data_IF_846081858559
#
_entry.id   IF_846081858559
#
_cell.length_a   1.000
_cell.length_b   1.000
_cell.length_c   1.000
_cell.angle_alpha   90.00
_cell.angle_beta   90.00
_cell.angle_gamma   90.00
#
_symmetry.space_group_name_H-M   'P 1'
#
loop_
_entity.id
_entity.type
_entity.pdbx_description
1 polymer ?
#
# COMPACT_ATOMS: atom_id res chain seq x y z
N UNK A 1 -20.72 10.16 4.77
CA UNK A 1 -19.35 10.61 4.18
C UNK A 1 -19.78 11.75 3.33
N UNK A 2 -18.82 12.32 3.82
CA UNK A 2 -18.23 13.74 3.39
C UNK A 2 -18.49 14.37 2.12
N UNK A 3 -19.06 15.56 1.54
CA UNK A 3 -19.09 15.97 0.05
C UNK A 3 -17.62 15.74 -0.32
N UNK A 4 -16.48 15.35 0.41
CA UNK A 4 -15.40 15.45 -0.02
C UNK A 4 -14.89 14.02 -0.64
N UNK A 5 -14.27 13.78 -1.39
CA UNK A 5 -13.80 12.47 -1.96
C UNK A 5 -12.51 12.52 -2.74
N UNK A 6 -11.50 11.46 -1.82
CA UNK A 6 -10.02 11.19 -2.81
C UNK A 6 -9.77 10.74 -3.76
N UNK A 7 -9.46 10.90 -4.91
CA UNK A 7 -9.37 10.20 -6.06
C UNK A 7 -7.76 10.13 -6.32
N UNK A 8 -7.66 8.62 -6.37
CA UNK A 8 -6.10 8.65 -6.37
C UNK A 8 -5.70 8.03 -7.73
N UNK A 9 -4.55 8.28 -8.14
CA UNK A 9 -4.20 7.76 -9.46
C UNK A 9 -2.44 7.10 -9.51
N UNK A 10 -2.30 6.56 -10.03
CA UNK A 10 -1.10 5.54 -10.31
C UNK A 10 0.01 5.77 -11.55
N UNK A 11 1.14 5.89 -10.98
CA UNK A 11 2.46 6.50 -11.66
C UNK A 11 3.41 5.32 -11.80
N UNK A 12 4.25 5.21 -13.01
CA UNK A 12 5.35 4.58 -12.49
C UNK A 12 6.65 5.84 -13.16
N UNK A 13 7.61 5.76 -12.19
CA UNK A 13 8.14 6.54 -12.00
C UNK A 13 9.89 5.60 -12.74
N UNK A 14 10.00 5.98 -14.07
CA UNK A 14 11.59 5.66 -14.59
C UNK A 14 12.93 6.06 -13.81
N UNK A 15 13.17 5.60 -11.95
CA UNK A 15 14.09 6.11 -11.41
C UNK A 15 13.63 4.61 -10.42
N UNK A 16 14.97 4.32 -9.91
CA UNK A 16 14.93 3.23 -8.74
C UNK A 16 14.04 4.07 -7.40
N UNK A 17 13.90 3.62 -6.19
CA UNK A 17 13.38 3.94 -4.84
C UNK A 17 14.10 4.42 -4.35
N UNK A 18 15.09 4.13 -4.23
CA UNK A 18 16.70 4.70 -3.95
C UNK A 18 17.02 5.86 -4.45
N UNK A 19 16.92 5.90 -5.54
CA UNK A 19 17.43 7.42 -6.28
C UNK A 19 16.00 8.56 -5.72
N UNK A 20 15.27 7.71 -6.05
CA UNK A 20 13.99 9.43 -5.15
C UNK A 20 14.10 9.43 -4.19
N UNK A 21 14.86 8.54 -3.04
CA UNK A 21 14.72 8.93 -1.62
C UNK A 21 16.01 9.91 -1.78
N UNK A 22 16.73 9.27 -2.43
CA UNK A 22 18.28 10.19 -2.46
C UNK A 22 18.14 11.63 -2.87
N UNK A 23 17.31 12.25 -3.82
CA UNK A 23 16.70 13.10 -4.76
C UNK A 23 15.48 13.86 -3.68
N UNK A 24 15.20 13.10 -2.98
CA UNK A 24 13.92 13.85 -2.31
C UNK A 24 12.45 13.90 -3.02
N UNK A 25 12.31 13.76 -3.96
CA UNK A 25 11.27 13.92 -4.90
C UNK A 25 11.52 12.63 -6.18
N UNK A 26 10.11 12.75 -6.74
CA UNK A 26 9.65 12.39 -7.93
C UNK A 26 9.93 13.30 -9.51
N UNK A 27 10.20 12.50 -10.15
CA UNK A 27 10.64 13.63 -11.67
C UNK A 27 9.42 14.32 -12.48
N UNK A 28 8.85 14.91 -12.89
CA UNK A 28 7.73 14.54 -13.75
C UNK A 28 8.01 13.95 -14.93
N UNK A 29 8.91 14.61 -15.57
CA UNK A 29 9.60 14.10 -16.98
C UNK A 29 9.67 12.53 -17.03
N UNK A 30 9.96 11.70 -16.15
CA UNK A 30 10.11 10.27 -16.00
C UNK A 30 8.86 9.66 -15.77
N UNK A 31 7.59 10.05 -15.75
CA UNK A 31 6.56 9.24 -15.12
C UNK A 31 5.45 8.62 -16.62
N UNK A 32 5.14 7.65 -16.42
CA UNK A 32 4.25 7.04 -16.98
C UNK A 32 3.16 6.46 -16.41
N UNK A 33 2.06 7.38 -16.85
CA UNK A 33 0.83 7.11 -15.65
C UNK A 33 0.11 5.95 -16.31
N UNK A 34 -1.05 5.85 -15.50
CA UNK A 34 -1.48 3.89 -15.94
C UNK A 34 -2.62 4.84 -16.28
N UNK A 35 -3.43 4.17 -16.74
CA UNK A 35 -5.03 4.45 -17.52
C UNK A 35 -5.90 5.49 -16.43
N UNK A 36 -6.85 5.91 -16.88
CA UNK A 36 -7.91 6.68 -16.47
C UNK A 36 -9.31 5.82 -15.84
N UNK A 37 -9.26 5.82 -14.92
CA UNK A 37 -10.57 4.68 -14.28
C UNK A 37 -12.05 5.59 -14.71
N UNK A 38 -13.25 5.04 -15.00
CA UNK A 38 -14.45 5.94 -14.59
C UNK A 38 -14.58 6.79 -13.50
N UNK A 39 -15.43 7.73 -13.62
CA UNK A 39 -15.84 8.35 -12.47
C UNK A 39 -16.30 7.27 -11.09
N UNK A 40 -15.94 8.23 -10.23
CA UNK A 40 -16.23 7.67 -8.63
C UNK A 40 -15.11 6.11 -8.71
N UNK A 41 -14.53 6.28 -9.28
CA UNK A 41 -13.67 5.01 -9.44
C UNK A 41 -12.01 5.45 -9.25
N UNK A 42 -11.15 4.98 -8.72
CA UNK A 42 -9.66 5.04 -8.42
C UNK A 42 -8.69 3.86 -8.32
N UNK A 43 -7.64 4.54 -8.81
CA UNK A 43 -6.60 3.45 -8.21
C UNK A 43 -5.49 3.58 -7.13
N UNK A 44 -4.96 2.78 -6.07
CA UNK A 44 -4.01 3.16 -5.19
C UNK A 44 -3.07 1.93 -4.39
N UNK A 45 -2.52 2.20 -4.02
CA UNK A 45 -1.03 1.68 -3.06
C UNK A 45 -0.80 0.15 -4.62
N UNK A 46 -0.05 1.26 -5.52
CA UNK A 46 0.68 0.18 -6.43
C UNK A 46 1.83 -0.62 -6.01
N UNK A 47 1.82 -1.85 -6.33
CA UNK A 47 3.10 -2.96 -5.77
C UNK A 47 3.90 -3.08 -7.55
N UNK A 48 4.97 -3.51 -7.78
CA UNK A 48 5.49 -3.07 -9.35
C UNK A 48 6.21 -4.95 -9.20
N UNK A 49 6.33 -5.67 -10.26
CA UNK A 49 7.05 -6.70 -9.86
C UNK A 49 7.36 -6.72 -11.62
N UNK A 50 8.77 -7.33 -11.63
CA UNK A 50 9.28 -7.72 -12.69
C UNK A 50 9.44 -9.34 -13.73
N UNK A 51 8.64 -9.91 -13.93
CA UNK A 51 8.70 -11.21 -15.04
C UNK A 51 8.81 -11.24 -15.93
N UNK A 52 10.11 -11.82 -16.57
CA UNK A 52 10.16 -12.32 -17.96
C UNK A 52 9.71 -10.90 -18.82
N UNK A 53 10.77 -9.68 -18.64
CA UNK A 53 10.98 -8.78 -19.54
C UNK A 53 9.42 -8.21 -19.40
N UNK A 54 8.65 -8.69 -18.72
CA UNK A 54 7.22 -7.35 -18.25
C UNK A 54 7.28 -7.13 -16.79
N UNK A 55 6.42 -5.93 -16.89
CA UNK A 55 6.30 -5.31 -15.41
C UNK A 55 4.73 -5.15 -15.31
N UNK A 56 4.37 -6.04 -13.43
CA UNK A 56 3.08 -5.83 -13.57
C UNK A 56 2.97 -5.04 -12.52
N UNK A 57 2.14 -4.81 -12.21
CA UNK A 57 1.74 -3.37 -11.25
C UNK A 57 0.24 -3.51 -10.77
N UNK A 58 0.40 -4.00 -9.59
CA UNK A 58 -1.05 -4.91 -8.66
C UNK A 58 -1.32 -3.34 -7.97
N UNK A 59 -2.48 -3.43 -7.78
CA UNK A 59 -3.56 -1.77 -7.88
C UNK A 59 -4.57 -2.10 -6.96
N UNK A 60 -4.81 -1.52 -5.61
CA UNK A 60 -6.20 -1.48 -5.31
C UNK A 60 -7.44 -0.60 -5.94
N UNK A 61 -8.41 -1.52 -6.95
CA UNK A 61 -9.07 -0.37 -7.41
C UNK A 61 -10.57 -0.59 -6.65
N UNK A 62 -11.03 0.41 -6.47
CA UNK A 62 -11.85 0.74 -5.73
C UNK A 62 -13.07 1.57 -6.31
N UNK A 63 -14.47 1.49 -5.97
CA UNK A 63 -15.37 2.27 -6.04
C UNK A 63 -16.20 2.63 -5.53
N UNK A 64 -16.61 3.75 -5.44
CA UNK A 64 -17.24 4.70 -4.45
C UNK A 64 -18.77 4.19 -4.13
N UNK A 65 -19.24 3.88 -5.65
CA UNK A 65 -20.55 3.18 -6.05
C UNK A 65 -20.90 1.88 -4.51
N UNK A 66 -20.19 1.26 -4.35
CA UNK A 66 -19.95 0.02 -4.11
C UNK A 66 -19.55 -0.14 -2.76
N UNK A 67 -18.70 0.72 -2.39
CA UNK A 67 -17.40 1.07 -1.49
C UNK A 67 -16.89 -0.69 -1.47
N UNK A 68 -16.33 -0.88 -2.28
CA UNK A 68 -15.31 -2.45 -2.59
C UNK A 68 -14.13 -1.83 -3.46
N UNK A 69 -13.17 -2.45 -2.69
CA UNK A 69 -11.78 -2.48 -3.17
C UNK A 69 -11.62 -3.95 -3.86
N UNK A 70 -11.05 -4.37 -4.55
CA UNK A 70 -10.30 -5.34 -5.53
C UNK A 70 -9.41 -5.31 -6.07
N UNK A 71 -8.29 -6.09 -6.24
CA UNK A 71 -6.82 -6.03 -6.91
C UNK A 71 -7.11 -6.27 -7.73
N UNK A 72 -6.59 -5.30 -8.66
CA UNK A 72 -6.16 -5.67 -10.27
C UNK A 72 -4.77 -5.87 -10.77
N UNK A 73 -4.33 -6.53 -11.59
CA UNK A 73 -3.42 -5.79 -12.10
C UNK A 73 -3.01 -5.87 -13.54
N UNK A 74 -2.10 -4.79 -13.99
CA UNK A 74 -1.80 -4.12 -15.37
C UNK A 74 -0.36 -4.61 -15.72
N UNK A 75 -0.17 -5.04 -17.21
CA UNK A 75 1.29 -5.80 -17.37
C UNK A 75 1.34 -4.52 -18.56
N UNK A 76 2.85 -4.21 -18.21
CA UNK A 76 3.22 -3.73 -19.36
C UNK A 76 4.32 -4.41 -19.98
N UNK A 77 4.85 -3.58 -20.94
CA UNK A 77 6.13 -4.26 -21.64
C UNK A 77 7.20 -3.23 -20.97
N UNK A 78 8.67 -3.21 -21.40
CA UNK A 78 10.12 -2.66 -20.84
C UNK A 78 9.88 -1.13 -21.30
N UNK A 79 9.27 -0.14 -22.31
CA UNK A 79 9.04 0.86 -22.36
C UNK A 79 7.38 1.30 -21.87
N UNK A 80 7.51 0.28 -20.91
CA UNK A 80 6.09 0.96 -20.34
C UNK A 80 4.70 1.12 -21.05
N UNK A 81 4.43 0.15 -22.37
CA UNK A 81 3.30 0.42 -22.75
C UNK A 81 2.33 -0.51 -22.40
N UNK A 82 1.34 -0.30 -22.19
CA UNK A 82 0.17 -1.51 -21.55
C UNK A 82 -0.45 -2.16 -22.16
N UNK A 83 0.05 -3.81 -21.97
CA UNK A 83 -0.04 -4.93 -22.45
C UNK A 83 -1.45 -5.68 -22.38
N UNK A 84 -2.01 -5.42 -21.00
CA UNK A 84 -3.09 -5.64 -20.56
C UNK A 84 -3.47 -5.63 -19.13
N UNK A 85 -4.70 -6.07 -18.68
CA UNK A 85 -5.29 -5.56 -17.44
C UNK A 85 -6.08 -6.71 -17.02
N UNK A 86 -6.26 -7.57 -15.31
CA UNK A 86 -6.71 -8.21 -15.42
C UNK A 86 -7.41 -8.70 -13.91
N UNK A 87 -8.35 -8.80 -13.32
CA UNK A 87 -8.37 -9.35 -12.02
C UNK A 87 -7.76 -10.03 -11.22
N UNK A 88 -6.27 -9.84 -10.25
CA UNK A 88 -5.66 -10.69 -9.90
C UNK A 88 -6.52 -10.94 -8.38
N UNK A 89 -6.74 -10.34 -7.64
CA UNK A 89 -7.41 -10.99 -6.29
C UNK A 89 -8.78 -10.17 -6.44
N UNK A 90 -10.03 -11.10 -5.75
CA UNK A 90 -11.30 -10.65 -5.68
C UNK A 90 -11.55 -11.25 -4.31
N UNK A 91 -12.45 -10.62 -2.99
CA UNK A 91 -12.67 -11.01 -1.98
C UNK A 91 -14.36 -10.45 -1.74
N UNK A 92 -15.20 -11.38 -0.96
CA UNK A 92 -16.17 -10.60 -0.61
C UNK A 92 -16.01 -9.39 0.57
N UNK A 93 -14.97 -8.94 1.03
CA UNK A 93 -14.27 -8.02 1.80
C UNK A 93 -13.40 -7.46 0.84
N UNK A 94 -13.38 -5.90 1.38
CA UNK A 94 -12.59 -5.37 0.82
C UNK A 94 -11.18 -4.92 0.85
N UNK A 95 -10.02 -5.12 -0.09
CA UNK A 95 -8.69 -5.15 -0.34
C UNK A 95 -8.22 -4.06 -1.13
N UNK A 96 -7.14 -3.59 -0.25
CA UNK A 96 -6.14 -2.44 -0.76
C UNK A 96 -4.28 -3.24 -0.38
N UNK A 97 -3.75 -2.39 -0.86
CA UNK A 97 -2.45 -2.57 -0.01
C UNK A 97 -1.67 -3.93 -0.43
N UNK A 98 -1.66 -3.92 -1.83
CA UNK A 98 -0.97 -5.78 -2.66
C UNK A 98 0.19 -5.92 -2.49
N UNK A 99 0.74 -5.84 -1.35
CA UNK A 99 2.12 -5.86 -1.55
C UNK A 99 3.15 -7.31 -2.22
N UNK A 100 3.54 -7.26 -3.24
CA UNK A 100 3.92 -8.40 -4.09
C UNK A 100 5.18 -8.38 -4.04
N UNK A 101 5.85 -10.04 -3.94
CA UNK A 101 7.48 -10.01 -4.06
C UNK A 101 7.99 -11.39 -3.97
N UNK A 102 8.80 -11.72 -4.26
CA UNK A 102 9.55 -13.14 -4.52
C UNK A 102 10.03 -13.66 -3.02
N UNK A 103 9.80 -14.95 -2.82
CA UNK A 103 10.46 -15.28 -1.80
C UNK A 103 10.07 -17.03 -1.36
N UNK A 104 11.50 -17.72 -1.18
CA UNK A 104 11.61 -19.00 -1.13
C UNK A 104 10.83 -19.89 -2.30
N UNK A 105 11.49 -19.33 -3.26
CA UNK A 105 11.26 -19.52 -4.73
C UNK A 105 10.22 -19.74 -5.49
N UNK A 106 9.23 -18.79 -4.89
CA UNK A 106 7.64 -18.44 -4.83
C UNK A 106 6.91 -17.13 -5.01
N UNK A 107 6.30 -16.86 -5.59
CA UNK A 107 5.83 -15.48 -5.52
C UNK A 107 4.85 -15.56 -4.49
N UNK A 108 4.73 -14.05 -3.81
CA UNK A 108 3.95 -13.97 -2.76
C UNK A 108 3.00 -12.55 -3.14
N UNK A 109 2.00 -12.49 -2.46
CA UNK A 109 1.06 -11.02 -2.60
C UNK A 109 0.35 -10.84 -0.77
N UNK A 110 0.92 -10.07 0.00
CA UNK A 110 0.18 -9.46 0.91
C UNK A 110 -0.42 -8.51 0.80
N UNK A 111 -2.28 -8.74 0.40
CA UNK A 111 -2.62 -7.57 0.33
C UNK A 111 -3.29 -6.90 2.10
N UNK A 112 -3.31 -5.71 2.36
CA UNK A 112 -4.36 -5.35 3.49
C UNK A 112 -6.31 -6.25 2.99
N UNK A 113 -6.38 -6.67 4.21
CA UNK A 113 -7.60 -7.08 4.60
C UNK A 113 -8.34 -6.57 5.68
N UNK A 114 -8.09 -5.59 6.30
CA UNK A 114 -9.08 -5.42 7.65
C UNK A 114 -10.35 -6.01 8.04
N UNK A 115 -11.01 -5.97 7.01
CA UNK A 115 -12.66 -6.25 7.48
C UNK A 115 -12.91 -8.17 7.03
N UNK A 116 -11.58 -8.45 6.91
CA UNK A 116 -11.59 -10.05 6.97
C UNK A 116 -11.05 -10.33 8.25
N UNK A 117 -10.55 -9.53 9.11
CA UNK A 117 -10.15 -9.62 10.66
C UNK A 117 -8.93 -10.32 10.42
N UNK A 118 -8.32 -10.68 9.42
CA UNK A 118 -6.63 -11.62 9.56
C UNK A 118 -6.16 -11.18 8.49
N UNK A 119 -4.66 -11.31 8.32
CA UNK A 119 -3.63 -11.31 7.77
C UNK A 119 -3.75 -12.22 6.63
N UNK A 120 -3.49 -12.43 5.70
CA UNK A 120 -3.57 -13.77 5.01
C UNK A 120 -2.47 -13.78 3.92
N UNK A 121 -1.42 -14.35 4.17
CA UNK A 121 -0.50 -14.54 3.22
C UNK A 121 -0.68 -15.23 1.73
N UNK A 122 -1.10 -14.92 0.14
CA UNK A 122 -1.43 -15.69 -1.01
C UNK A 122 0.43 -15.77 -1.73
N UNK A 123 -0.01 -16.93 -2.41
CA UNK A 123 0.83 -17.76 -2.96
C UNK A 123 0.52 -17.79 -4.45
N UNK A 124 0.96 -17.09 -5.35
CA UNK A 124 0.57 -17.05 -6.72
C UNK A 124 0.63 -19.00 -7.21
N UNK A 125 -1.09 -19.11 -7.62
CA UNK A 125 -0.67 -20.98 -7.98
C UNK A 125 -0.51 -20.69 -9.33
N UNK A 126 -0.73 -19.51 -10.12
CA UNK A 126 -0.33 -19.00 -11.81
C UNK A 126 -0.34 -17.26 -11.50
N UNK A 127 0.73 -16.90 -11.85
CA UNK A 127 1.13 -15.81 -12.06
C UNK A 127 0.89 -15.05 -12.74
N UNK A 128 0.02 -13.91 -13.01
CA UNK A 128 -0.35 -12.50 -12.20
C UNK A 128 -1.05 -12.81 -11.40
N UNK A 129 -2.43 -13.30 -12.05
CA UNK A 129 -4.14 -13.60 -11.52
C UNK A 129 -4.15 -14.79 -11.11
N UNK A 130 -4.04 -15.64 -10.69
CA UNK A 130 -4.42 -16.89 -9.95
C UNK A 130 -3.79 -17.12 -8.50
N UNK A 131 -4.14 -16.61 -7.04
CA UNK A 131 -3.75 -16.57 -6.04
C UNK A 131 -4.55 -17.52 -5.38
N UNK A 132 -3.59 -18.36 -4.09
CA UNK A 132 -4.52 -19.10 -3.66
C UNK A 132 -4.14 -18.47 -2.40
N UNK A 133 -4.48 -19.15 -0.66
CA UNK A 133 -4.61 -18.69 0.59
C UNK A 133 -3.49 -19.82 0.70
N UNK A 134 -2.70 -19.23 1.40
CA UNK A 134 -1.45 -20.00 1.55
C UNK A 134 -1.44 -20.52 3.60
N UNK A 135 -1.19 -18.59 3.95
CA UNK A 135 -1.41 -18.97 5.15
C UNK A 135 -1.89 -18.11 6.10
N UNK A 136 -2.36 -17.98 7.44
CA UNK A 136 -2.60 -16.85 8.09
C UNK A 136 -1.22 -16.48 9.00
N UNK A 137 -1.43 -15.01 8.84
CA UNK A 137 0.08 -14.67 10.04
C UNK A 137 -0.99 -14.05 11.21
N UNK A 138 -0.98 -15.01 12.14
CA UNK A 138 -1.47 -14.86 13.56
C UNK A 138 -0.42 -13.67 14.41
N UNK A 139 -0.77 -12.67 14.65
CA UNK A 139 0.00 -11.33 15.94
C UNK A 139 -1.01 -11.32 16.75
N UNK A 140 -1.39 -12.40 17.30
CA UNK A 140 -2.43 -12.18 18.56
C UNK A 140 -3.68 -11.39 18.20
N UNK A 141 -3.55 -10.19 19.27
CA UNK A 141 -4.45 -9.41 19.05
C UNK A 141 -4.43 -8.32 18.52
N UNK A 142 -3.37 -8.27 17.52
CA UNK A 142 -3.46 -6.92 16.15
C UNK A 142 -4.13 -7.65 15.30
N UNK A 143 -4.69 -6.66 14.11
CA UNK A 143 -5.38 -6.95 12.80
C UNK A 143 -4.54 -5.65 12.19
N UNK A 144 -3.50 -6.98 11.51
CA UNK A 144 -2.79 -5.38 10.60
C UNK A 144 -3.18 -4.74 9.38
N UNK A 145 -2.48 -3.18 9.37
CA UNK A 145 -2.99 -2.64 8.38
C UNK A 145 -1.53 -2.25 7.60
N UNK A 146 -1.41 -2.11 5.99
CA UNK A 146 -0.59 -1.72 5.30
C UNK A 146 0.82 -3.00 5.56
N UNK A 147 0.40 -4.12 5.66
CA UNK A 147 1.49 -5.06 6.35
C UNK A 147 2.55 -5.18 5.22
N UNK A 148 4.07 -4.73 5.84
CA UNK A 148 5.18 -4.88 4.94
C UNK A 148 5.85 -5.65 5.34
N UNK A 149 6.47 -6.96 4.10
CA UNK A 149 7.22 -7.80 4.88
C UNK A 149 8.75 -7.66 4.47
N UNK A 150 9.70 -8.01 5.14
CA UNK A 150 11.14 -7.85 4.61
C UNK A 150 12.20 -8.77 5.23
N UNK A 151 13.12 -9.19 4.24
CA UNK A 151 14.09 -10.00 4.83
C UNK A 151 15.13 -9.42 5.19
N UNK A 152 15.85 -9.50 6.19
CA UNK A 152 16.87 -8.34 6.76
C UNK A 152 17.59 -9.19 7.66
N UNK A 153 18.81 -9.46 7.54
CA UNK A 153 19.91 -9.76 8.62
C UNK A 153 19.38 -11.29 9.51
N UNK A 154 19.13 -11.87 8.44
CA UNK A 154 18.47 -13.42 8.71
C UNK A 154 17.09 -13.40 9.03
N UNK A 155 16.45 -12.42 9.53
CA UNK A 155 14.82 -12.84 9.88
C UNK A 155 14.10 -11.87 8.49
N UNK A 156 12.71 -12.51 8.86
CA UNK A 156 11.56 -11.96 7.79
C UNK A 156 11.39 -10.77 9.34
N UNK A 157 10.86 -9.60 8.88
CA UNK A 157 10.30 -8.33 9.72
C UNK A 157 8.65 -7.99 9.02
N UNK A 158 7.77 -7.60 9.67
CA UNK A 158 6.54 -7.62 9.24
C UNK A 158 6.63 -5.74 9.81
N UNK A 159 6.54 -4.47 9.36
CA UNK A 159 6.14 -3.46 9.85
C UNK A 159 4.53 -3.23 9.12
N UNK A 160 3.57 -2.98 10.15
CA UNK A 160 2.36 -2.86 9.75
C UNK A 160 1.82 -1.86 10.93
N UNK A 161 0.61 -1.21 10.49
CA UNK A 161 -0.32 -0.32 11.38
C UNK A 161 -0.98 -1.51 12.10
N UNK A 162 -1.29 -1.37 14.01
CA UNK A 162 -2.28 -1.96 14.20
C UNK A 162 -3.84 -1.38 14.16
N UNK A 163 -4.40 -2.06 13.46
CA UNK A 163 -6.55 -1.34 13.24
C UNK A 163 -6.81 -1.46 14.97
N UNK A 164 -7.32 -0.34 14.89
CA UNK A 164 -8.09 -0.26 16.26
C UNK A 164 -9.76 0.38 15.81
N UNK A 165 -10.57 0.38 16.78
CA UNK A 165 -11.84 0.96 17.08
C UNK A 165 -12.26 0.98 18.48
N UNK A 166 -12.87 2.51 18.66
CA UNK A 166 -12.34 3.37 17.65
C UNK A 166 -11.07 3.89 17.00
N UNK A 167 -10.50 4.35 15.84
CA UNK A 167 -9.16 4.64 15.28
C UNK A 167 -8.87 5.88 16.30
N UNK A 168 -7.20 5.35 16.81
CA UNK A 168 -6.76 6.49 17.17
C UNK A 168 -6.30 7.66 16.37
N UNK A 169 -6.26 8.25 17.71
CA UNK A 169 -5.90 10.11 16.66
C UNK A 169 -4.39 10.36 16.58
N UNK A 170 -3.30 9.32 16.77
CA UNK A 170 -2.36 9.35 16.13
C UNK A 170 -2.13 7.94 16.14
N UNK A 171 -1.05 7.87 14.36
CA UNK A 171 -0.91 6.15 14.20
C UNK A 171 0.29 5.49 15.32
N UNK A 172 0.68 4.07 15.27
CA UNK A 172 1.49 3.84 15.55
C UNK A 172 1.50 2.82 14.93
N UNK A 173 3.19 2.40 14.83
CA UNK A 173 4.08 1.17 14.01
C UNK A 173 4.13 0.20 14.73
N UNK A 174 3.83 -1.11 14.72
CA UNK A 174 4.34 -1.97 14.93
C UNK A 174 5.33 -3.07 14.29
N UNK A 175 5.96 -3.64 14.85
CA UNK A 175 7.17 -4.59 14.00
C UNK A 175 6.50 -6.47 14.69
N UNK A 176 6.53 -7.17 13.80
CA UNK A 176 7.05 -8.49 14.17
C UNK A 176 8.31 -9.26 13.35
N UNK A 177 8.43 -9.89 13.73
CA UNK A 177 9.40 -11.20 12.93
C UNK A 177 9.40 -12.47 13.32
N UNK A 178 9.87 -13.23 12.30
CA UNK A 178 9.70 -14.75 11.95
C UNK A 178 11.30 -15.00 11.25
N UNK A 179 11.58 -16.45 11.56
CA UNK A 179 12.76 -16.78 11.06
C UNK A 179 12.29 -17.50 9.19
N UNK A 180 10.79 -17.43 9.08
CA UNK A 180 10.66 -18.27 8.29
C UNK A 180 8.89 -16.88 7.57
N UNK A 181 9.08 -16.51 6.23
CA UNK A 181 7.82 -16.32 6.19
C UNK A 181 6.27 -16.35 6.91
N UNK A 182 6.25 -18.09 6.42
CA UNK A 182 4.67 -18.38 6.67
C UNK A 182 4.83 -18.53 8.41
N UNK A 183 5.63 -18.01 8.98
CA UNK A 183 5.74 -18.21 10.83
C UNK A 183 6.88 -19.33 11.38
N UNK A 184 6.38 -19.65 12.87
CA UNK A 184 6.02 -18.33 13.22
C UNK A 184 5.77 -17.31 13.78
N UNK A 185 5.09 -15.93 13.57
CA UNK A 185 5.42 -14.88 14.06
C UNK A 185 5.49 -14.13 15.19
N UNK A 186 6.60 -13.28 16.00
CA UNK A 186 6.77 -13.01 17.19
C UNK A 186 6.82 -11.36 16.88
N UNK A 187 5.72 -10.49 17.72
CA UNK A 187 5.05 -9.25 17.63
C UNK A 187 6.98 -9.05 18.95
N UNK A 188 7.23 -7.78 18.00
CA UNK A 188 8.17 -6.76 18.73
C UNK A 188 7.71 -6.28 20.49
N UNK A 189 9.04 -6.93 21.35
CA UNK A 189 8.60 -6.78 22.78
C UNK A 189 8.18 -5.17 22.97
N UNK A 190 8.80 -4.03 22.02
CA UNK A 190 8.87 -2.84 22.24
C UNK A 190 7.91 -2.03 21.23
N UNK A 191 6.72 -3.08 21.44
CA UNK A 191 5.27 -1.75 20.69
C UNK A 191 4.60 -1.61 21.33
N UNK A 192 3.84 -0.19 20.62
CA UNK A 192 4.73 0.40 19.53
C UNK A 192 5.56 0.76 19.57
N UNK A 193 6.67 0.85 18.66
CA UNK A 193 8.09 1.25 18.34
C UNK A 193 8.61 2.78 17.91
N UNK A 194 6.87 3.41 17.30
CA UNK A 194 7.12 4.38 17.14
C UNK A 194 5.57 4.81 17.35
N UNK A 195 5.68 6.46 17.82
CA UNK A 195 4.12 6.75 18.03
C UNK A 195 4.01 8.43 17.52
N UNK A 196 3.50 8.11 16.07
CA UNK A 196 3.42 9.77 15.44
C UNK A 196 2.57 9.52 14.35
N UNK A 197 1.55 10.82 14.07
CA UNK A 197 1.07 11.05 12.80
C UNK A 197 1.16 10.97 11.34
N UNK A 198 2.69 11.22 11.57
CA UNK A 198 3.64 12.05 10.19
C UNK A 198 4.69 11.03 9.67
N UNK A 199 4.54 9.68 10.73
CA UNK A 199 5.58 8.55 10.39
C UNK A 199 5.73 7.09 10.94
N UNK A 200 4.34 6.81 10.75
CA UNK A 200 3.95 5.14 11.39
C UNK A 200 3.33 4.43 10.44
N UNK A 201 2.57 4.70 9.63
CA UNK A 201 1.45 3.65 8.36
C UNK A 201 2.70 3.72 7.70
N UNK A 202 2.67 2.08 7.23
CA UNK A 202 3.89 2.21 6.44
C UNK A 202 2.75 2.56 4.54
N UNK A 203 3.90 2.67 3.32
CA UNK A 203 3.32 3.23 2.45
C UNK A 203 4.56 3.16 1.50
N UNK A 204 4.68 1.79 1.29
CA UNK A 204 5.21 1.10 0.48
C UNK A 204 6.39 0.05 0.63
N UNK A 205 7.72 -0.20 0.21
CA UNK A 205 8.43 -1.27 0.16
C UNK A 205 9.82 -0.86 1.00
N UNK A 206 9.88 -1.77 2.22
CA UNK A 206 11.16 -1.28 2.61
C UNK A 206 12.64 -1.73 1.58
N UNK A 207 13.69 -1.21 2.41
CA UNK A 207 14.69 -1.09 1.14
C UNK A 207 15.93 -0.83 2.50
N UNK A 208 17.29 -1.50 1.91
CA UNK A 208 18.63 -1.33 2.65
C UNK A 208 19.04 -0.02 1.68
N UNK A 209 18.96 1.06 2.06
CA UNK A 209 20.10 2.04 1.43
C UNK A 209 21.45 2.51 2.41
N UNK A 210 22.06 2.45 1.60
CA UNK A 210 23.59 3.01 2.03
C UNK A 210 24.39 2.24 3.53
N UNK A 211 23.79 0.54 3.39
CA UNK A 211 23.55 -0.10 4.99
C UNK A 211 22.59 0.46 6.07
N UNK A 212 21.67 0.99 5.94
CA UNK A 212 20.15 1.21 6.74
C UNK A 212 19.34 0.67 6.05
N UNK A 213 17.94 0.18 6.79
CA UNK A 213 16.74 0.06 6.28
C UNK A 213 16.15 1.02 6.41
N UNK A 214 15.40 1.17 5.19
CA UNK A 214 14.36 2.44 4.93
C UNK A 214 13.29 2.25 4.74
N UNK A 215 11.78 2.51 5.55
CA UNK A 215 10.93 2.62 5.02
C UNK A 215 9.94 3.64 4.86
N UNK A 216 9.56 3.59 3.54
CA UNK A 216 8.56 4.41 3.19
C UNK A 216 7.39 4.30 4.30
N UNK A 217 6.79 5.51 4.23
CA UNK A 217 5.78 5.92 5.59
C UNK A 217 4.76 6.94 5.20
N UNK A 218 3.51 7.14 5.48
CA UNK A 218 2.93 7.77 5.23
C UNK A 218 2.84 9.05 6.23
N UNK A 219 2.86 9.98 6.00
CA UNK A 219 2.75 11.09 6.76
C UNK A 219 1.33 11.79 6.81
N UNK A 220 0.56 11.46 7.79
CA UNK A 220 -1.09 12.05 8.05
C UNK A 220 -1.49 13.01 8.83
N UNK A 221 -0.19 13.88 8.88
CA UNK A 221 -0.57 14.87 10.06
C UNK A 221 -1.78 16.25 9.67
N UNK A 222 -2.43 16.02 8.39
CA UNK A 222 -3.03 17.07 7.90
C UNK A 222 -4.30 16.07 7.20
N UNK A 223 -3.81 15.08 6.48
CA UNK A 223 -4.56 14.28 5.88
C UNK A 223 -4.20 13.12 5.54
N UNK A 224 -5.15 12.06 5.37
CA UNK A 224 -5.32 10.98 4.86
C UNK A 224 -3.79 10.38 3.86
N UNK A 225 -3.13 9.90 3.63
CA UNK A 225 -1.79 10.07 2.93
C UNK A 225 -1.50 11.27 2.51
N UNK A 226 -1.34 12.35 3.25
CA UNK A 226 -0.87 13.69 2.90
C UNK A 226 0.30 13.68 2.26
N UNK A 227 1.85 12.71 2.57
CA UNK A 227 2.69 12.54 1.92
C UNK A 227 3.22 11.26 2.49
N UNK A 228 4.46 10.77 1.16
CA UNK A 228 5.25 9.71 2.05
C UNK A 228 6.36 10.59 2.53
N UNK A 229 7.09 9.58 3.54
CA UNK A 229 8.29 9.92 3.80
C UNK A 229 9.35 8.82 4.08
N UNK A 230 11.00 8.77 3.85
CA UNK A 230 11.52 7.33 4.69
C UNK A 230 11.59 7.47 5.85
N UNK A 231 11.29 6.37 6.87
CA UNK A 231 11.52 6.19 8.29
C UNK A 231 12.58 5.02 8.19
N UNK A 232 14.37 5.95 8.69
CA UNK A 232 15.29 4.95 8.89
C UNK A 232 15.28 4.41 10.48
N UNK A 233 15.92 3.47 9.93
CA UNK A 233 16.18 2.33 11.23
C UNK A 233 17.39 2.29 11.55
N UNK A 234 17.96 2.84 12.52
CA UNK A 234 19.65 3.15 13.23
C UNK A 234 19.70 1.80 13.66
N UNK A 235 18.49 0.76 14.64
CA UNK A 235 18.87 -0.24 14.85
C UNK A 235 17.16 -0.77 14.40
N UNK A 236 17.59 -1.78 14.10
CA UNK A 236 16.70 -3.30 13.87
C UNK A 236 16.98 -4.52 14.45
N UNK A 237 16.72 -4.75 15.30
CA UNK A 237 17.12 -6.02 16.17
C UNK A 237 15.84 -6.62 17.03
N UNK A 238 15.64 -8.00 17.35
CA UNK A 238 14.55 -8.14 18.15
C UNK A 238 14.33 -7.96 19.42
N UNK A 239 15.32 -7.03 20.29
CA UNK A 239 15.63 -6.22 21.52
C UNK A 239 15.88 -5.27 21.46
N UNK A 240 16.00 -4.44 20.51
CA UNK A 240 16.15 -2.46 20.07
C UNK A 240 15.59 -1.99 18.58
N UNK A 241 15.09 -1.16 18.45
CA UNK A 241 14.67 -0.30 17.44
C UNK A 241 14.48 0.88 18.03
N UNK A 242 15.21 1.84 16.74
CA UNK A 242 15.53 3.31 16.89
C UNK A 242 15.36 3.55 15.27
N UNK A 243 14.30 4.37 15.62
CA UNK A 243 14.11 5.30 14.49
C UNK A 243 14.03 6.41 14.01
N UNK A 244 13.96 7.22 12.70
CA UNK A 244 13.98 8.57 12.48
C UNK A 244 13.79 8.99 11.21
N UNK A 245 12.76 10.10 10.98
CA UNK A 245 11.72 10.06 10.50
C UNK A 245 12.69 11.77 9.22
N UNK A 246 12.56 11.03 7.94
CA UNK A 246 13.24 11.66 6.71
C UNK A 246 11.91 13.30 6.18
N UNK A 247 12.66 14.02 5.26
CA UNK A 247 11.96 14.83 4.71
C UNK A 247 10.78 14.15 4.16
N UNK A 248 9.63 15.13 3.55
CA UNK A 248 8.75 14.67 2.66
C UNK A 248 9.28 14.29 1.31
N UNK A 249 8.79 13.47 0.61
CA UNK A 249 9.50 13.44 -1.14
C UNK A 249 8.78 14.37 -1.60
N UNK A 250 8.82 15.03 -2.35
CA UNK A 250 8.69 15.87 -2.81
C UNK A 250 7.54 15.70 -4.10
N UNK A 251 6.20 16.16 -4.34
CA UNK A 251 5.98 15.88 -5.61
C UNK A 251 5.63 17.27 -6.58
N UNK A 252 6.04 16.94 -7.85
CA UNK A 252 6.14 18.02 -8.95
C UNK A 252 4.64 18.79 -9.23
N UNK A 253 4.86 19.63 -8.98
CA UNK A 253 3.78 20.82 -9.58
C UNK A 253 3.24 20.37 -10.81
N UNK A 254 3.72 19.77 -12.00
CA UNK A 254 2.97 18.92 -12.71
C UNK A 254 2.39 18.21 -12.99
N UNK A 255 2.13 17.53 -11.87
CA UNK A 255 1.09 16.56 -11.36
C UNK A 255 -0.42 16.87 -11.32
N UNK A 256 -0.12 18.48 -11.24
CA UNK A 256 -1.57 19.00 -11.31
C UNK A 256 -2.61 18.47 -12.20
N UNK A 257 -3.96 17.92 -11.12
CA UNK A 257 -4.21 18.03 -10.00
C UNK A 257 -3.93 17.23 -9.18
N UNK A 258 -3.33 16.31 -9.35
CA UNK A 258 -3.18 15.37 -8.32
C UNK A 258 -1.87 15.67 -7.24
N UNK A 259 -1.94 16.83 -6.68
CA UNK A 259 -0.51 17.26 -5.31
C UNK A 259 -1.29 17.80 -4.34
N UNK A 260 -2.27 16.47 -3.73
CA UNK A 260 -2.95 16.50 -2.10
C UNK A 260 -2.23 15.66 -1.27
N UNK A 261 -1.36 14.62 -2.35
CA UNK A 261 -0.79 14.03 -0.97
C UNK A 261 -0.10 12.50 -2.12
N UNK A 262 0.56 11.69 -1.41
CA UNK A 262 0.83 10.30 -2.05
C UNK A 262 0.92 9.56 -0.66
N UNK A 263 0.23 8.45 -0.76
CA UNK A 263 0.54 7.29 0.31
C UNK A 263 1.08 5.77 0.01
N UNK A 264 1.15 5.57 -1.12
CA UNK A 264 2.79 4.42 -1.65
C UNK A 264 3.36 4.75 -2.10
N UNK A 265 4.79 4.29 -2.45
CA UNK A 265 5.98 4.63 -3.05
C UNK A 265 6.91 3.26 -2.93
N UNK A 266 6.47 2.45 -3.88
CA UNK A 266 6.93 0.77 -4.12
C UNK A 266 7.68 0.78 -4.75
N UNK A 267 9.60 0.18 -4.38
CA UNK A 267 10.50 -0.49 -5.35
C UNK A 267 10.06 -1.41 -6.43
N UNK A 268 10.13 -1.48 -7.64
CA UNK A 268 10.25 -2.52 -8.73
C UNK A 268 11.54 -2.64 -9.63
N UNK A 269 12.53 -3.02 -8.83
CA UNK A 269 13.83 -3.08 -9.55
C UNK A 269 14.40 -1.41 -10.18
N UNK A 270 14.46 -1.76 -11.41
CA UNK A 270 14.75 -0.04 -11.99
C UNK A 270 13.91 1.10 -11.63
N UNK A 271 12.79 0.82 -11.56
CA UNK A 271 11.20 1.56 -11.81
C UNK A 271 10.86 1.71 -10.45
N UNK A 272 10.10 2.97 -10.00
CA UNK A 272 9.13 2.73 -9.11
C UNK A 272 8.10 2.98 -9.20
N UNK A 273 6.76 2.25 -8.49
CA UNK A 273 5.54 2.88 -8.25
C UNK A 273 4.92 3.39 -7.61
N UNK A 274 4.03 4.28 -7.63
CA UNK A 274 3.61 5.58 -6.72
C UNK A 274 2.42 5.53 -7.04
N UNK A 275 1.38 6.22 -5.85
CA UNK A 275 0.14 7.18 -6.42
C UNK A 275 0.70 8.90 -5.79
N UNK A 276 -1.15 9.48 -6.64
CA UNK A 276 -1.30 10.76 -6.01
C UNK A 276 -2.21 11.44 -5.94
N UNK A 277 -3.18 11.83 -4.94
CA UNK A 277 -4.17 12.27 -5.37
C UNK A 277 -4.60 13.54 -4.98
N UNK A 278 -5.72 13.62 -5.89
CA UNK A 278 -6.21 15.07 -5.61
C UNK A 278 -7.85 14.67 -4.92
N UNK A 279 -8.43 16.15 -4.12
CA UNK A 279 -9.79 15.55 -3.78
C UNK A 279 -11.16 16.33 -4.78
N UNK A 280 -11.87 15.58 -4.83
CA UNK A 280 -12.99 15.69 -5.44
C UNK A 280 -14.36 16.44 -4.72
N UNK A 281 -14.81 17.21 -4.93
CA UNK A 281 -16.19 17.66 -4.30
C UNK A 281 -17.29 17.41 -4.86
N UNK A 282 -18.30 16.79 -4.76
CA UNK A 282 -19.21 15.92 -5.24
C UNK A 282 -21.06 15.99 -4.73
N UNK A 283 -21.41 17.02 -5.22
CA UNK A 283 -23.38 16.64 -5.09
C UNK A 283 -23.73 15.90 -4.95
N UNK A 284 -23.18 14.95 -6.41
CA UNK A 284 -23.33 13.48 -7.25
C UNK A 284 -23.25 12.03 -5.81
N UNK A 285 -22.09 12.56 -5.33
CA UNK A 285 -21.50 12.03 -4.28
C UNK A 285 -22.54 11.54 -3.26
N UNK A 286 -23.76 13.04 -2.86
CA UNK A 286 -24.67 12.68 -1.63
C UNK A 286 -25.76 11.86 -2.44
N UNK A 287 -26.05 11.95 -3.59
CA UNK A 287 -26.83 10.95 -4.36
C UNK A 287 -26.92 9.63 -4.55
N UNK A 288 -25.30 9.33 -4.44
CA UNK A 288 -24.97 7.64 -4.68
C UNK A 288 -25.17 7.29 -2.88
N UNK A 289 -24.70 7.92 -2.13
CA UNK A 289 -25.51 7.56 -0.68
C UNK A 289 -26.83 7.92 -0.23
N UNK A 290 -27.44 8.50 -0.64
CA UNK A 290 -28.80 8.37 -0.37
C UNK A 290 -29.68 7.04 -1.38
N UNK A 291 -29.25 7.02 -2.11
CA UNK A 291 -29.41 5.80 -3.21
C UNK A 291 -29.22 4.27 -2.36
N UNK A 292 -28.33 4.66 -1.78
CA UNK A 292 -27.85 3.38 -1.16
C UNK A 292 -28.69 3.22 0.05
N UNK A 293 -28.40 3.98 1.39
CA UNK A 293 -29.31 4.30 2.19
C UNK A 293 -30.80 4.12 2.41
N UNK A 294 -31.47 4.12 1.12
CA UNK A 294 -32.52 3.84 0.44
C UNK A 294 -32.75 2.03 0.65
N UNK A 295 -31.87 1.87 -0.16
CA UNK A 295 -31.19 0.13 -0.74
C UNK A 295 -31.15 -0.33 0.15
N UNK A 296 -30.43 -0.58 1.64
CA UNK A 296 -30.41 -1.17 3.07
C UNK A 296 -31.86 -1.06 3.52
N UNK A 297 -32.68 0.05 3.93
CA UNK A 297 -33.60 0.52 4.26
C UNK A 297 -34.87 -1.00 3.76
N UNK A 298 -34.77 -0.63 2.35
CA UNK A 298 -35.76 -2.01 1.77
C UNK A 298 -35.18 -3.21 2.34
N UNK A 299 -33.78 -3.71 2.09
CA UNK A 299 -33.39 -5.15 2.24
C UNK A 299 -33.69 -5.43 3.96
N UNK A 300 -33.92 -4.04 4.41
CA UNK A 300 -34.49 -5.03 6.21
C UNK A 300 -35.73 -5.07 6.03
N UNK A 301 -36.82 -5.14 5.24
CA UNK A 301 -37.85 -5.22 5.45
C UNK A 301 -38.58 -6.25 4.88
N UNK A 302 -37.78 -7.21 4.16
CA UNK A 302 -37.88 -8.52 4.12
C UNK A 302 -36.93 -9.82 4.81
#
# INVERSE_FOLDING_TARGET
MGLRKDIWRVGISDAPLDAIIEEGGVKAETVTWLPELKSFQFMADPFGFWKDNRLYIFVETYDYRTRHGIIEVFVYDERFNLLGRRVALSEPWHLSYPYVFEADGEIWMLPEAYHSGKLTLYRAASFPDAWEPACVIDLGPDVAVDASPFFHDGLWWLFYTPASKPPKPVGELHLAYAEQLTGPWTRHPNNPVRFDSASTRPGGTPRVLNGRVMLPVQDCSWTYGGAIRPLWFEALTPDRVVTHAGPKVRLPEQFAPYTEGMHTLSAAGSVTVFDVKRTELSAHGLSIELIRESKKFLQKKC
#
